data_IF_130221069256
#
_entry.id   IF_130221069256
#
_cell.length_a   1.000
_cell.length_b   1.000
_cell.length_c   1.000
_cell.angle_alpha   90.00
_cell.angle_beta   90.00
_cell.angle_gamma   90.00
#
_symmetry.space_group_name_H-M   'P 1'
#
loop_
_entity.id
_entity.type
_entity.pdbx_description
1 polymer ?
#
# COMPACT_ATOMS: atom_id res chain seq x y z
N UNK A 1 -3.66 4.22 -37.92
CA UNK A 1 -2.85 3.25 -37.45
C UNK A 1 -3.17 2.77 -36.12
N UNK A 2 -4.52 2.06 -36.00
CA UNK A 2 -5.39 1.73 -35.14
C UNK A 2 -6.11 0.19 -34.64
N UNK A 3 -5.54 -1.02 -35.24
CA UNK A 3 -6.09 -1.80 -35.16
C UNK A 3 -5.31 -3.28 -34.73
N UNK A 4 -3.96 -3.00 -34.28
CA UNK A 4 -3.15 -4.27 -33.73
C UNK A 4 -2.97 -4.32 -32.28
N UNK A 5 -3.62 -2.72 -31.72
CA UNK A 5 -3.42 -2.81 -30.14
C UNK A 5 -4.64 -3.18 -29.32
N UNK A 6 -5.47 -3.88 -30.02
CA UNK A 6 -6.75 -4.74 -29.37
C UNK A 6 -6.96 -6.24 -29.12
N UNK A 7 -5.44 -6.78 -28.90
CA UNK A 7 -5.15 -7.89 -28.31
C UNK A 7 -3.68 -7.45 -27.95
N UNK A 8 -3.60 -6.47 -27.13
CA UNK A 8 -2.49 -6.23 -26.44
C UNK A 8 -3.11 -7.74 -24.86
N UNK A 9 -2.16 -8.51 -24.28
CA UNK A 9 -2.04 -9.02 -23.52
C UNK A 9 -3.36 -9.12 -22.71
N UNK A 10 -3.52 -10.11 -21.79
CA UNK A 10 -4.95 -9.89 -20.94
C UNK A 10 -4.17 -8.62 -19.69
N UNK A 11 -4.93 -7.83 -19.28
CA UNK A 11 -5.04 -6.39 -18.49
C UNK A 11 -3.76 -6.74 -17.32
N UNK A 12 -4.00 -7.85 -16.98
CA UNK A 12 -3.16 -8.44 -15.75
C UNK A 12 -1.61 -8.89 -15.84
N UNK A 13 -1.34 -9.14 -17.54
CA UNK A 13 -0.09 -9.55 -17.93
C UNK A 13 1.24 -7.70 -17.86
N UNK A 14 0.02 -6.38 -17.53
CA UNK A 14 0.59 -5.41 -17.37
C UNK A 14 0.94 -4.97 -15.99
N UNK A 15 0.49 -5.80 -15.04
CA UNK A 15 0.48 -5.37 -13.61
C UNK A 15 1.85 -6.58 -13.38
N UNK A 16 2.90 -6.47 -12.25
CA UNK A 16 3.77 -7.04 -11.43
C UNK A 16 3.12 -7.95 -10.91
N UNK A 17 3.66 -9.28 -11.22
CA UNK A 17 3.75 -10.32 -9.91
C UNK A 17 3.44 -9.96 -8.80
N UNK A 18 4.11 -8.87 -7.86
CA UNK A 18 4.01 -8.43 -6.44
C UNK A 18 2.74 -8.24 -6.25
N UNK A 19 2.53 -7.06 -7.49
CA UNK A 19 0.61 -6.42 -7.38
C UNK A 19 -0.17 -7.69 -7.43
N UNK A 20 -0.37 -8.50 -8.57
CA UNK A 20 -1.05 -9.57 -8.69
C UNK A 20 -1.27 -10.57 -6.96
N UNK A 21 0.15 -10.40 -6.46
CA UNK A 21 0.20 -11.53 -5.16
C UNK A 21 -0.69 -10.73 -3.84
N UNK A 22 -0.14 -9.84 -3.87
CA UNK A 22 -0.62 -8.76 -2.78
C UNK A 22 -2.46 -8.30 -3.14
N UNK A 23 -2.56 -8.63 -4.48
CA UNK A 23 -4.24 -7.83 -5.04
C UNK A 23 -4.66 -9.55 -3.87
N UNK A 24 -4.16 -10.45 -4.61
CA UNK A 24 -5.28 -11.92 -3.99
C UNK A 24 -4.93 -12.24 -2.73
N UNK A 25 -3.84 -12.09 -2.26
CA UNK A 25 -3.85 -12.32 -0.83
C UNK A 25 -2.58 -11.51 -0.25
N UNK A 26 -3.32 -10.22 0.07
CA UNK A 26 -2.79 -9.32 1.20
C UNK A 26 -2.26 -9.59 2.40
N UNK A 27 -1.28 -9.36 3.01
CA UNK A 27 -0.66 -10.16 4.12
C UNK A 27 -0.62 -9.32 5.33
N UNK A 28 -1.25 -7.71 5.42
CA UNK A 28 -1.28 -7.01 6.45
C UNK A 28 -2.76 -6.86 6.84
N UNK A 29 -3.59 -7.16 5.91
CA UNK A 29 -4.88 -6.82 5.77
C UNK A 29 -5.62 -7.32 7.23
N UNK A 30 -6.10 -5.83 7.58
CA UNK A 30 -6.79 -6.06 9.14
C UNK A 30 -6.91 -5.30 9.80
N UNK A 31 -7.38 -4.97 11.33
CA UNK A 31 -7.18 -3.77 12.23
C UNK A 31 -6.30 -4.16 13.57
N UNK A 32 -6.03 -3.42 14.37
CA UNK A 32 -5.54 -3.56 15.50
C UNK A 32 -6.35 -2.96 16.38
N UNK A 33 -6.68 -3.82 17.21
CA UNK A 33 -7.20 -3.66 18.38
C UNK A 33 -6.76 -2.57 19.56
N UNK A 34 -7.31 -1.88 20.42
CA UNK A 34 -6.89 -1.12 21.82
C UNK A 34 -6.62 -2.08 22.87
N UNK A 35 -6.94 -3.38 22.79
CA UNK A 35 -6.53 -5.02 23.43
C UNK A 35 -5.25 -5.48 22.77
N UNK A 36 -5.38 -5.39 21.45
CA UNK A 36 -3.61 -6.15 21.32
C UNK A 36 -2.96 -4.34 21.29
N UNK A 37 -3.06 -3.87 21.13
CA UNK A 37 -1.83 -2.96 21.24
C UNK A 37 -1.46 -2.77 23.36
N UNK A 38 -2.67 -2.93 23.90
CA UNK A 38 -1.75 -3.17 25.12
C UNK A 38 -1.36 -1.79 25.37
N UNK A 39 0.19 -2.19 26.27
CA UNK A 39 1.17 -0.97 26.63
C UNK A 39 1.92 -0.12 25.28
N UNK A 40 1.75 -0.67 24.08
CA UNK A 40 1.82 0.01 22.69
C UNK A 40 1.23 1.11 22.13
N UNK A 41 1.46 1.88 21.71
CA UNK A 41 1.00 3.14 21.24
C UNK A 41 0.49 2.78 19.78
N UNK A 42 -0.85 2.98 19.86
CA UNK A 42 -2.08 2.57 18.99
C UNK A 42 -1.94 3.42 18.02
N UNK A 43 -1.36 3.94 17.02
CA UNK A 43 -2.09 5.37 16.08
C UNK A 43 -2.45 4.24 14.75
N UNK A 44 -3.37 5.53 14.78
CA UNK A 44 -4.61 5.10 13.44
C UNK A 44 -5.05 6.12 12.78
N UNK A 45 -4.21 6.09 10.89
CA UNK A 45 -4.73 6.93 10.26
C UNK A 45 -5.61 6.69 9.04
N UNK A 46 -6.52 7.77 9.04
CA UNK A 46 -7.87 7.50 7.83
C UNK A 46 -6.92 8.73 6.53
N UNK A 47 -7.07 8.21 5.15
CA UNK A 47 -7.39 8.61 4.24
C UNK A 47 -8.32 8.18 3.04
N UNK A 48 -8.87 9.10 2.60
CA UNK A 48 -9.67 8.72 1.40
C UNK A 48 -9.49 9.58 0.14
N UNK A 49 -9.54 9.47 -1.07
CA UNK A 49 -9.64 10.17 -2.20
C UNK A 49 -10.97 9.81 -3.14
N UNK A 50 -11.32 11.51 -2.41
CA UNK A 50 -12.26 11.44 -2.74
C UNK A 50 -13.05 11.38 -4.23
N UNK A 51 -12.15 11.49 -5.30
CA UNK A 51 -11.92 11.44 -6.56
C UNK A 51 -12.29 10.32 -6.58
N UNK A 52 -11.73 9.17 -6.38
CA UNK A 52 -11.87 7.50 -6.72
C UNK A 52 -12.71 6.75 -6.21
N UNK A 53 -13.35 7.33 -4.73
CA UNK A 53 -14.19 6.39 -4.30
C UNK A 53 -13.57 5.42 -3.36
N UNK A 54 -11.91 5.40 -3.08
CA UNK A 54 -11.07 4.53 -2.30
C UNK A 54 -11.00 5.47 -1.05
N UNK A 55 -10.76 4.35 0.07
CA UNK A 55 -10.44 4.85 1.23
C UNK A 55 -10.00 3.77 1.84
N UNK A 56 -8.77 4.07 2.45
CA UNK A 56 -7.72 3.58 3.33
C UNK A 56 -7.60 3.86 4.58
N UNK A 57 -7.54 2.98 5.81
CA UNK A 57 -6.92 2.49 7.41
C UNK A 57 -6.13 2.50 7.32
N UNK A 58 -4.91 3.09 8.30
CA UNK A 58 -4.13 2.31 8.19
C UNK A 58 -3.65 2.47 10.20
N UNK A 59 -3.25 1.21 10.31
CA UNK A 59 -2.77 0.83 11.77
C UNK A 59 -1.37 0.57 12.16
N UNK A 60 -0.60 1.56 13.11
CA UNK A 60 -0.02 1.17 13.35
C UNK A 60 0.55 0.77 15.20
N UNK A 61 0.96 -0.28 15.43
CA UNK A 61 1.84 -0.40 16.76
C UNK A 61 3.15 0.26 17.01
N UNK A 62 3.79 1.15 17.90
CA UNK A 62 4.29 1.88 17.78
C UNK A 62 5.04 1.25 19.52
N UNK A 63 6.15 0.96 19.34
CA UNK A 63 6.90 1.09 20.84
C UNK A 63 6.96 2.31 21.25
N UNK A 64 6.44 2.01 22.57
CA UNK A 64 6.98 3.64 23.13
C UNK A 64 8.29 3.62 23.66
N UNK A 65 9.10 3.12 24.04
CA UNK A 65 10.75 3.01 24.42
C UNK A 65 11.43 3.06 23.10
N UNK A 66 11.41 2.90 21.95
CA UNK A 66 12.17 2.54 20.73
C UNK A 66 11.38 3.97 19.39
N UNK A 67 10.48 3.92 19.54
CA UNK A 67 9.69 4.55 18.77
C UNK A 67 9.12 4.02 17.36
N UNK A 68 9.36 2.59 17.23
CA UNK A 68 9.34 1.47 16.06
C UNK A 68 8.42 1.47 15.45
N UNK A 69 7.82 1.08 14.59
CA UNK A 69 6.75 0.64 13.93
C UNK A 69 6.65 -1.24 13.97
N UNK A 70 6.07 -1.65 15.38
CA UNK A 70 6.36 -3.44 15.41
C UNK A 70 5.65 -3.73 14.81
N UNK A 71 4.20 -3.11 14.27
CA UNK A 71 3.19 -4.10 13.35
C UNK A 71 2.35 -2.90 13.25
N UNK A 72 2.12 -3.18 11.67
CA UNK A 72 1.62 -2.11 10.53
C UNK A 72 0.27 -2.95 9.85
N UNK A 73 -0.78 -2.85 10.23
CA UNK A 73 -1.87 -3.33 9.33
C UNK A 73 -2.95 -2.17 8.87
N UNK A 74 -3.73 -2.72 7.97
CA UNK A 74 -4.68 -2.21 7.39
C UNK A 74 -6.20 -2.42 7.10
N UNK A 75 -7.07 -1.42 6.51
CA UNK A 75 -8.26 -1.88 6.05
C UNK A 75 -8.35 -0.75 4.55
N UNK A 76 -8.56 -1.47 3.76
CA UNK A 76 -8.97 -0.80 2.75
C UNK A 76 -9.86 -0.76 1.71
N UNK A 77 -10.84 -0.18 1.16
CA UNK A 77 -11.94 -0.10 0.38
C UNK A 77 -11.45 0.62 -1.21
N UNK A 78 -11.42 -0.17 -1.76
CA UNK A 78 -11.29 0.73 -3.10
C UNK A 78 -10.18 -1.18 -4.23
N UNK A 79 -10.15 -0.17 -5.13
CA UNK A 79 -9.17 -1.22 -6.52
C UNK A 79 -8.31 -2.19 -6.03
N UNK A 80 -8.47 -3.28 -6.67
CA UNK A 80 -7.65 -3.93 -6.31
C UNK A 80 -5.95 -3.57 -6.03
N UNK A 81 -5.27 -2.67 -6.85
CA UNK A 81 -4.14 -1.69 -6.75
C UNK A 81 -3.99 -1.02 -5.53
N UNK A 82 -5.11 -0.54 -5.48
CA UNK A 82 -5.09 0.32 -3.84
C UNK A 82 -4.81 -0.96 -2.89
N UNK A 83 -5.13 -1.71 -2.48
CA UNK A 83 -4.94 -2.76 -1.77
C UNK A 83 -3.74 -3.39 -1.19
N UNK A 84 -3.19 -3.51 -2.97
CA UNK A 84 -1.73 -4.11 -2.82
C UNK A 84 -0.98 -3.09 -2.64
N UNK A 85 -0.53 -1.81 -3.00
CA UNK A 85 -0.29 -0.17 -2.73
C UNK A 85 -0.29 -0.67 -1.05
N UNK A 86 -1.51 -0.53 -0.31
CA UNK A 86 -1.53 0.02 1.00
C UNK A 86 -0.97 -1.38 1.67
N UNK A 87 -0.82 -2.89 1.53
CA UNK A 87 -0.22 -4.08 1.73
C UNK A 87 1.30 -3.63 1.45
N UNK A 88 1.81 -2.93 0.52
CA UNK A 88 3.54 -2.96 0.58
C UNK A 88 4.03 -1.80 1.33
N UNK A 89 2.38 -0.45 1.34
CA UNK A 89 2.93 0.45 2.06
C UNK A 89 3.15 0.15 3.76
N UNK A 90 2.28 -0.84 4.06
CA UNK A 90 2.12 -1.25 5.71
C UNK A 90 3.44 -2.14 5.75
N UNK A 91 3.86 -2.95 5.05
CA UNK A 91 5.21 -3.88 5.24
C UNK A 91 6.48 -2.74 5.04
N UNK A 92 6.52 -1.64 4.44
CA UNK A 92 7.77 -1.17 4.72
C UNK A 92 8.14 -0.02 5.85
N UNK A 93 6.77 0.16 5.98
CA UNK A 93 6.58 0.59 7.91
C UNK A 93 7.41 0.11 9.25
N UNK A 94 7.02 -1.32 8.51
CA UNK A 94 7.55 -2.12 9.64
C UNK A 94 8.76 -2.28 9.97
N UNK A 95 9.17 -2.03 11.52
CA UNK A 95 10.87 -1.85 11.66
C UNK A 95 11.35 -0.59 11.57
N UNK A 96 10.54 0.38 11.02
CA UNK A 96 11.15 2.38 10.78
C UNK A 96 10.68 2.63 12.15
N UNK A 97 11.29 3.36 12.26
CA UNK A 97 10.29 4.74 13.48
C UNK A 97 9.82 5.81 12.64
N UNK A 98 8.75 6.16 13.52
CA UNK A 98 7.29 6.97 12.86
C UNK A 98 7.93 8.16 11.87
N UNK A 99 8.86 8.98 12.45
CA UNK A 99 9.31 9.97 11.78
C UNK A 99 10.05 8.96 9.86
N UNK A 100 11.02 8.15 9.97
CA UNK A 100 11.33 7.69 8.75
C UNK A 100 10.05 6.62 7.75
N UNK A 101 8.97 6.31 8.53
CA UNK A 101 7.84 5.83 7.99
C UNK A 101 7.25 7.12 7.14
N UNK A 102 6.65 8.25 8.00
CA UNK A 102 6.44 9.31 7.74
C UNK A 102 6.77 10.48 6.35
N UNK A 103 7.93 9.63 5.99
CA UNK A 103 9.34 10.26 4.60
C UNK A 103 8.99 8.73 3.38
N UNK A 104 8.04 7.79 3.79
CA UNK A 104 7.89 6.51 2.51
C UNK A 104 7.45 7.63 1.82
N UNK A 105 7.29 7.81 0.20
CA UNK A 105 6.61 8.48 -0.88
C UNK A 105 5.94 7.56 -1.78
N UNK A 106 4.81 7.85 -2.58
CA UNK A 106 4.18 6.75 -2.98
C UNK A 106 4.88 5.81 -4.20
N UNK A 107 6.45 6.85 -4.61
CA UNK A 107 7.20 5.97 -6.09
C UNK A 107 8.38 5.40 -5.09
N UNK A 108 8.48 5.17 -3.86
CA UNK A 108 8.83 4.00 -2.74
C UNK A 108 8.14 3.22 -2.66
N UNK A 109 6.58 2.86 -2.84
CA UNK A 109 5.66 1.94 -2.45
C UNK A 109 5.77 1.60 -4.19
N UNK A 110 5.80 2.29 -5.12
CA UNK A 110 5.93 1.50 -6.19
C UNK A 110 6.68 1.00 -7.02
N UNK A 111 7.73 1.12 -6.59
CA UNK A 111 9.13 0.93 -6.64
C UNK A 111 9.13 -0.76 -5.97
N UNK A 112 9.01 -0.57 -4.57
CA UNK A 112 9.03 -2.02 -3.82
C UNK A 112 8.04 -3.43 -4.52
N UNK A 113 6.92 -2.71 -5.31
CA UNK A 113 6.12 -3.36 -6.15
C UNK A 113 6.42 -3.80 -7.36
N UNK A 114 7.71 -3.44 -7.77
CA UNK A 114 7.86 -3.33 -9.17
C UNK A 114 8.88 -5.04 -9.29
N UNK A 115 8.55 -5.68 -10.16
CA UNK A 115 9.41 -7.24 -10.32
C UNK A 115 10.60 -7.05 -11.19
N UNK A 116 10.83 -6.14 -11.64
CA UNK A 116 12.06 -5.27 -12.36
C UNK A 116 12.32 -3.99 -12.26
N UNK A 117 13.53 -3.37 -12.05
CA UNK A 117 13.80 -2.06 -11.54
C UNK A 117 13.57 -1.10 -12.95
N UNK A 118 13.30 -1.71 -14.37
CA UNK A 118 12.85 -0.87 -15.22
C UNK A 118 11.66 -0.96 -15.89
N UNK A 119 10.97 -1.94 -15.06
CA UNK A 119 9.17 -1.62 -15.65
C UNK A 119 8.11 -1.60 -14.46
N UNK A 120 7.60 -0.35 -14.73
CA UNK A 120 6.98 -0.06 -13.63
C UNK A 120 5.81 -1.11 -12.80
N UNK A 121 5.23 -1.13 -11.53
CA UNK A 121 4.55 -2.07 -11.26
C UNK A 121 3.01 -1.82 -11.80
N UNK A 122 2.43 -1.12 -12.08
CA UNK A 122 1.07 -1.14 -12.52
C UNK A 122 1.45 -0.10 -14.23
N UNK A 123 0.25 -0.85 -14.93
CA UNK A 123 0.08 0.66 -16.03
C UNK A 123 -0.25 1.44 -15.74
N UNK A 124 0.46 2.83 -16.58
CA UNK A 124 0.38 4.17 -16.11
C UNK A 124 -0.40 4.91 -15.96
N UNK A 125 -1.81 4.42 -16.64
CA UNK A 125 -3.72 4.99 -16.23
C UNK A 125 -3.99 4.48 -14.59
N UNK A 126 -3.13 3.89 -14.10
CA UNK A 126 -3.37 2.70 -12.97
C UNK A 126 -2.28 3.55 -11.40
N UNK A 127 -1.39 4.40 -11.97
CA UNK A 127 -0.39 5.31 -11.13
C UNK A 127 -1.33 6.09 -9.83
N UNK A 128 -2.31 6.50 -10.54
CA UNK A 128 -3.06 7.46 -9.63
C UNK A 128 -3.32 6.63 -8.13
N UNK A 129 -3.59 5.26 -8.04
CA UNK A 129 -3.71 4.28 -6.85
C UNK A 129 -2.96 4.37 -6.26
N UNK A 130 -1.14 4.23 -6.69
CA UNK A 130 -0.21 4.16 -5.21
C UNK A 130 0.20 5.49 -4.81
N UNK A 131 -0.65 6.78 -5.53
CA UNK A 131 -0.35 7.79 -5.05
C UNK A 131 -1.25 7.86 -3.59
N UNK A 132 -2.48 7.63 -3.26
CA UNK A 132 -3.32 7.46 -1.79
C UNK A 132 -2.56 6.53 -1.02
N UNK A 133 -1.75 5.53 -1.50
CA UNK A 133 -1.30 4.70 -0.05
C UNK A 133 -0.02 5.34 0.47
N UNK A 134 0.39 6.69 0.07
CA UNK A 134 1.50 7.96 0.64
C UNK A 134 0.71 8.62 1.25
N UNK A 135 -0.42 9.36 0.67
CA UNK A 135 -0.93 10.54 1.47
C UNK A 135 -1.46 10.13 2.66
N UNK A 136 -2.07 8.68 2.92
CA UNK A 136 -2.49 8.05 4.22
C UNK A 136 -1.33 8.67 5.25
N UNK A 137 -0.32 8.91 5.04
CA UNK A 137 0.81 8.58 5.80
C UNK A 137 1.84 10.01 6.35
#
# INVERSE_FOLDING_TARGET
MARNDLIGGALWEEYSQEVQRRMDNPSHMGEITEEEAGENRLVIADFGAESCGDAVRLYWLVDPETDKIINSRFKSFGCGTAIASSDMMAELCMGKTVDEAVKITNIDVEKALRDTPDIPAVPGQKMHCSVMAYDVI
#
